data_IF_839246194444
#
_entry.id   IF_839246194444
#
_cell.length_a   1.000
_cell.length_b   1.000
_cell.length_c   1.000
_cell.angle_alpha   90.00
_cell.angle_beta   90.00
_cell.angle_gamma   90.00
#
_symmetry.space_group_name_H-M   'P 1'
#
loop_
_entity.id
_entity.type
_entity.pdbx_description
1 polymer ?
#
# COMPACT_ATOMS: atom_id res chain seq x y z
N UNK A 1 25.82 18.12 18.98
CA UNK A 1 25.16 17.49 17.98
C UNK A 1 25.30 16.62 17.00
N UNK A 2 25.68 15.31 16.97
CA UNK A 2 25.88 14.44 15.69
C UNK A 2 24.61 14.64 14.63
N UNK A 3 24.43 15.04 13.74
CA UNK A 3 23.86 14.64 12.33
C UNK A 3 23.80 13.11 12.18
N UNK A 4 22.86 12.78 12.37
CA UNK A 4 22.88 11.23 11.79
C UNK A 4 22.48 11.75 10.39
N UNK A 5 23.07 11.18 9.36
CA UNK A 5 22.78 11.08 8.05
C UNK A 5 21.80 9.96 8.03
N UNK A 6 20.47 10.79 7.86
CA UNK A 6 19.11 9.45 7.38
C UNK A 6 19.99 8.58 5.85
N UNK A 7 20.53 7.57 6.09
CA UNK A 7 21.00 6.49 4.98
C UNK A 7 19.72 5.67 4.43
N UNK A 8 18.83 6.61 3.25
CA UNK A 8 18.19 6.36 2.38
C UNK A 8 18.26 4.70 2.08
N UNK A 9 17.63 3.67 2.19
CA UNK A 9 18.53 2.11 1.35
C UNK A 9 18.45 2.78 0.08
N UNK A 10 19.94 2.53 0.10
CA UNK A 10 20.49 2.60 -1.49
C UNK A 10 19.68 1.17 -2.28
N UNK A 11 18.56 1.02 -3.47
CA UNK A 11 18.55 0.00 -4.10
C UNK A 11 19.44 -1.07 -4.05
N UNK A 12 19.42 -2.69 -3.67
CA UNK A 12 19.90 -3.93 -3.67
C UNK A 12 20.46 -3.71 -5.36
N UNK A 13 21.62 -3.85 -5.63
CA UNK A 13 22.75 -4.23 -7.13
C UNK A 13 21.96 -5.48 -7.51
N UNK A 14 21.65 -6.74 -6.63
CA UNK A 14 21.53 -7.49 -6.85
C UNK A 14 20.25 -8.22 -7.83
N UNK A 15 19.17 -7.08 -7.97
CA UNK A 15 17.95 -7.52 -8.61
C UNK A 15 17.89 -7.56 -10.33
N UNK A 16 18.39 -8.70 -11.29
CA UNK A 16 18.56 -8.16 -12.38
C UNK A 16 17.63 -7.87 -13.59
N UNK A 17 16.30 -7.04 -12.83
CA UNK A 17 15.45 -6.90 -13.97
C UNK A 17 15.47 -5.40 -13.78
N UNK A 18 16.23 -4.42 -14.77
CA UNK A 18 15.95 -3.13 -14.77
C UNK A 18 16.92 -2.22 -15.91
N UNK A 19 17.22 -3.00 -17.20
CA UNK A 19 17.61 -1.95 -18.05
C UNK A 19 16.53 -0.72 -17.47
N UNK A 20 17.41 0.42 -17.60
CA UNK A 20 17.45 1.84 -18.21
C UNK A 20 16.39 2.72 -17.19
N UNK A 21 16.87 3.57 -16.72
CA UNK A 21 16.16 4.36 -15.12
C UNK A 21 14.63 4.08 -14.39
N UNK A 22 14.61 3.35 -14.21
CA UNK A 22 13.41 2.23 -13.89
C UNK A 22 12.75 2.03 -12.50
N UNK A 23 12.31 3.11 -12.12
CA UNK A 23 11.18 2.99 -11.10
C UNK A 23 10.33 1.81 -10.70
N UNK A 24 10.94 0.54 -10.13
CA UNK A 24 9.52 -0.42 -10.25
C UNK A 24 8.17 0.27 -10.22
N UNK A 25 7.29 -0.32 -11.23
CA UNK A 25 5.92 -0.05 -11.12
C UNK A 25 5.08 -1.19 -10.72
N UNK A 26 4.64 -0.85 -9.91
CA UNK A 26 3.65 -1.37 -9.11
C UNK A 26 2.58 -1.94 -10.53
N UNK A 27 1.97 -3.18 -10.70
CA UNK A 27 1.35 -4.34 -11.25
C UNK A 27 0.09 -3.73 -11.47
N UNK A 28 -0.47 -3.17 -12.80
CA UNK A 28 -1.86 -3.08 -13.00
C UNK A 28 -3.08 -3.98 -12.58
N UNK A 29 -3.41 -4.24 -11.73
CA UNK A 29 -4.50 -5.28 -11.50
C UNK A 29 -5.61 -5.16 -11.55
N UNK A 30 -7.09 -5.88 -11.98
CA UNK A 30 -8.14 -5.30 -12.33
C UNK A 30 -8.96 -6.26 -11.03
N UNK A 31 -9.88 -6.06 -10.62
CA UNK A 31 -10.84 -6.89 -9.77
C UNK A 31 -12.06 -6.22 -9.32
N UNK A 32 -12.63 -6.66 -8.13
CA UNK A 32 -13.73 -6.05 -8.25
C UNK A 32 -13.54 -5.46 -6.50
N UNK A 33 -14.74 -4.11 -6.48
CA UNK A 33 -14.45 -3.93 -4.68
C UNK A 33 -15.48 -4.67 -4.36
N UNK A 34 -15.40 -3.83 -2.97
CA UNK A 34 -16.76 -4.75 -1.82
C UNK A 34 -17.68 -3.80 -2.35
N UNK A 35 -18.26 -3.18 -3.19
CA UNK A 35 -19.76 -2.82 -3.84
C UNK A 35 -20.28 -3.59 -4.88
N UNK A 36 -19.32 -4.02 -5.84
CA UNK A 36 -19.26 -4.81 -6.56
C UNK A 36 -18.98 -4.42 -7.98
N UNK A 37 -18.32 -3.24 -8.00
CA UNK A 37 -17.53 -2.59 -8.92
C UNK A 37 -16.36 -3.11 -9.46
N UNK A 38 -16.06 -3.12 -10.69
CA UNK A 38 -14.77 -3.17 -11.34
C UNK A 38 -14.03 -2.02 -11.09
N UNK A 39 -12.99 -2.35 -10.62
CA UNK A 39 -11.66 -1.26 -10.22
C UNK A 39 -10.65 -1.44 -10.65
N UNK A 40 -9.31 -0.97 -11.14
CA UNK A 40 -8.16 -1.13 -11.39
C UNK A 40 -7.06 -0.49 -10.48
N UNK A 41 -5.91 -1.10 -9.88
CA UNK A 41 -5.22 -0.23 -8.53
C UNK A 41 -4.15 -0.73 -9.46
N UNK A 42 -2.91 -0.09 -9.38
CA UNK A 42 -2.88 1.35 -8.20
C UNK A 42 -3.81 2.14 -9.38
N UNK A 43 -4.61 3.45 -8.73
CA UNK A 43 -4.93 4.15 -9.37
C UNK A 43 -3.96 5.84 -9.65
N UNK A 44 -4.11 5.83 -10.73
CA UNK A 44 -3.62 6.92 -11.59
C UNK A 44 -3.51 8.11 -11.25
N UNK A 45 -2.89 8.72 -10.11
CA UNK A 45 -3.91 10.16 -9.46
C UNK A 45 -2.24 11.43 -9.30
N UNK A 46 -1.90 12.32 -10.63
CA UNK A 46 -0.94 12.74 -10.63
C UNK A 46 -0.98 13.81 -9.30
N UNK A 47 0.50 13.51 -8.40
CA UNK A 47 0.88 14.40 -7.58
C UNK A 47 -0.10 14.01 -6.09
N UNK A 48 0.02 12.97 -6.39
CA UNK A 48 -0.43 12.36 -4.78
C UNK A 48 0.24 10.74 -4.84
N UNK A 49 0.51 10.58 -2.91
CA UNK A 49 0.85 8.89 -2.86
C UNK A 49 -0.40 8.39 -2.49
N UNK A 50 -0.18 6.80 -2.74
CA UNK A 50 -0.92 5.95 -2.61
C UNK A 50 0.04 4.76 -2.07
N UNK A 51 -1.07 4.39 -0.50
CA UNK A 51 -0.35 3.27 0.11
C UNK A 51 -1.33 2.23 -0.35
N UNK A 52 -0.47 1.05 -0.67
CA UNK A 52 -0.82 -0.25 -1.14
C UNK A 52 -1.05 -1.89 -0.11
N UNK A 53 -1.93 -1.41 0.56
CA UNK A 53 -1.74 -2.56 1.09
C UNK A 53 -1.92 -4.09 0.92
N UNK A 54 -1.23 -4.93 0.55
CA UNK A 54 -1.21 -6.43 -0.11
C UNK A 54 -1.52 -7.23 0.25
N UNK A 55 -2.58 -8.26 0.58
CA UNK A 55 -2.31 -9.70 1.28
C UNK A 55 -3.11 -10.57 0.26
N UNK A 56 -1.94 -11.89 0.70
CA UNK A 56 -2.08 -12.89 -0.31
C UNK A 56 -3.36 -14.39 0.30
N UNK A 57 -3.55 -13.55 1.32
CA UNK A 57 -4.66 -14.64 2.29
C UNK A 57 -5.27 -13.87 3.07
N UNK A 58 -6.72 -14.21 2.91
CA UNK A 58 -8.07 -13.35 3.86
C UNK A 58 -7.56 -13.29 5.23
N UNK A 59 -7.00 -14.61 6.08
CA UNK A 59 -6.50 -14.67 7.40
C UNK A 59 -5.39 -13.51 7.83
N UNK A 60 -4.52 -13.78 6.58
CA UNK A 60 -3.57 -12.49 6.69
C UNK A 60 -4.09 -11.54 7.03
N UNK A 61 -5.01 -10.60 6.36
CA UNK A 61 -5.65 -9.58 6.61
C UNK A 61 -5.72 -8.80 8.07
N UNK A 62 -5.79 -9.75 9.48
CA UNK A 62 -5.61 -9.36 10.74
C UNK A 62 -4.47 -8.47 10.96
N UNK A 63 -2.79 -8.88 10.48
CA UNK A 63 -2.04 -8.28 10.76
C UNK A 63 -1.54 -7.11 10.10
N UNK A 64 -2.51 -6.93 9.19
CA UNK A 64 -3.07 -5.73 7.74
C UNK A 64 -3.96 -4.60 8.85
N UNK A 65 -4.64 -5.15 9.35
CA UNK A 65 -5.79 -4.41 9.92
C UNK A 65 -5.34 -3.01 10.97
N UNK A 66 -3.92 -3.80 11.24
CA UNK A 66 -3.41 -2.59 12.40
C UNK A 66 -2.57 -1.58 11.59
N UNK A 67 -1.97 -1.53 10.27
CA UNK A 67 -2.02 -0.36 9.47
C UNK A 67 -3.26 0.68 9.58
N UNK A 68 -4.37 0.32 9.52
CA UNK A 68 -5.60 1.04 8.97
C UNK A 68 -5.67 2.75 9.78
N UNK A 69 -5.59 2.43 11.03
CA UNK A 69 -5.70 3.66 11.45
C UNK A 69 -4.38 4.38 11.47
N UNK A 70 -3.40 3.72 10.89
CA UNK A 70 -2.20 4.51 10.79
C UNK A 70 -2.22 5.32 8.93
N UNK A 71 -2.64 4.67 8.24
CA UNK A 71 -3.66 4.83 6.78
C UNK A 71 -4.51 5.93 6.80
N UNK A 72 -5.04 6.08 7.93
CA UNK A 72 -6.34 6.79 7.77
C UNK A 72 -5.93 8.25 8.38
N UNK A 73 -4.93 8.16 9.42
CA UNK A 73 -4.80 9.05 9.82
C UNK A 73 -3.34 10.02 8.78
N UNK A 74 -2.50 9.13 8.19
CA UNK A 74 -2.26 9.75 7.44
C UNK A 74 -3.34 10.50 6.47
N UNK A 75 -4.06 9.98 5.87
CA UNK A 75 -5.29 10.26 4.62
C UNK A 75 -5.57 11.39 4.92
N UNK A 76 -6.13 11.50 6.17
CA UNK A 76 -6.57 13.18 7.02
C UNK A 76 -6.09 14.15 7.08
N UNK A 77 -4.55 13.77 7.02
CA UNK A 77 -3.62 14.56 7.65
C UNK A 77 -2.48 15.35 6.53
N UNK A 78 -2.81 14.82 5.93
CA UNK A 78 -2.56 14.89 3.62
C UNK A 78 -3.99 14.98 3.28
N UNK A 79 -5.16 14.96 3.70
CA UNK A 79 -6.15 15.31 2.60
C UNK A 79 -6.16 16.64 1.86
N UNK A 80 -6.25 17.30 2.64
CA UNK A 80 -5.79 19.21 1.53
C UNK A 80 -4.48 20.25 1.73
N UNK A 81 -3.32 18.76 1.26
CA UNK A 81 -1.73 18.86 0.43
C UNK A 81 -1.91 18.97 -0.47
N UNK A 82 -1.30 19.58 -1.30
CA UNK A 82 -0.93 19.51 -2.34
C UNK A 82 -0.38 18.32 -3.07
N UNK A 83 -0.20 17.49 -2.07
CA UNK A 83 0.19 15.69 -2.47
C UNK A 83 -0.56 14.64 -1.52
N UNK A 84 -1.60 14.92 -1.96
CA UNK A 84 -2.84 13.92 -1.24
C UNK A 84 -2.16 12.14 -0.78
N UNK A 85 -2.49 12.03 0.08
CA UNK A 85 -1.61 10.25 0.73
C UNK A 85 -3.48 9.30 0.81
N UNK A 86 -3.27 8.63 -0.26
CA UNK A 86 -5.02 7.60 -0.44
C UNK A 86 -4.17 6.15 0.15
N UNK A 87 -5.43 5.45 0.19
CA UNK A 87 -4.96 3.70 0.67
C UNK A 87 -5.77 3.15 -0.11
N UNK A 88 -5.08 1.77 -0.31
CA UNK A 88 -6.17 0.47 -0.42
C UNK A 88 -5.74 -0.56 -0.32
N UNK A 89 -6.85 -1.76 -0.26
CA UNK A 89 -6.51 -2.83 0.27
C UNK A 89 -6.79 -3.98 -0.81
N UNK A 90 -5.88 -4.67 -1.02
CA UNK A 90 -5.48 -5.70 -1.94
C UNK A 90 -4.99 -6.44 -1.52
N UNK A 91 -6.92 -7.37 -2.13
CA UNK A 91 -6.36 -9.17 -1.93
C UNK A 91 -6.43 -9.77 -3.24
N UNK A 92 -5.51 -10.03 -3.20
CA UNK A 92 -4.71 -11.33 -4.33
C UNK A 92 -4.85 -12.86 -4.20
N UNK A 93 -5.80 -13.47 -4.83
CA UNK A 93 -6.22 -14.84 -4.67
C UNK A 93 -5.99 -15.44 -5.87
N UNK A 94 -5.38 -17.10 -5.46
CA UNK A 94 -5.69 -17.69 -6.52
C UNK A 94 -6.46 -18.24 -7.23
N UNK A 95 -6.75 -17.59 -8.51
CA UNK A 95 -7.63 -18.34 -9.65
C UNK A 95 -7.85 -19.87 -9.70
N UNK A 96 -8.94 -20.69 -9.79
CA UNK A 96 -10.46 -20.29 -10.03
C UNK A 96 -10.80 -19.30 -8.73
N UNK A 97 -11.90 -18.30 -8.84
CA UNK A 97 -12.45 -18.30 -7.70
C UNK A 97 -13.30 -19.23 -6.71
N UNK A 98 -13.43 -19.13 -5.92
CA UNK A 98 -13.75 -19.76 -4.93
C UNK A 98 -15.36 -19.16 -3.76
N UNK A 99 -16.54 -19.69 -3.88
CA UNK A 99 -16.97 -19.73 -3.29
C UNK A 99 -17.03 -19.22 -1.63
N UNK A 100 -17.21 -18.20 -1.57
CA UNK A 100 -17.07 -17.90 -0.16
C UNK A 100 -15.93 -16.72 0.26
N UNK A 101 -14.81 -16.22 -1.10
CA UNK A 101 -13.90 -15.44 -0.56
C UNK A 101 -14.09 -14.17 -0.52
N UNK A 102 -15.39 -13.68 -0.94
CA UNK A 102 -15.55 -12.02 -0.66
C UNK A 102 -16.23 -12.25 0.84
N UNK A 103 -17.49 -13.27 1.06
CA UNK A 103 -17.74 -13.23 2.73
C UNK A 103 -16.54 -13.00 3.50
N UNK A 104 -15.48 -14.23 2.91
CA UNK A 104 -14.06 -14.20 4.11
C UNK A 104 -13.63 -13.24 3.92
N UNK A 105 -13.04 -12.29 3.35
CA UNK A 105 -12.57 -11.15 3.66
C UNK A 105 -13.33 -10.09 3.90
N UNK A 106 -14.30 -9.78 3.84
CA UNK A 106 -15.64 -8.99 4.41
C UNK A 106 -15.74 -8.97 5.65
N UNK A 107 -15.77 -10.36 6.46
CA UNK A 107 -15.48 -11.06 7.53
C UNK A 107 -14.38 -10.56 8.01
N UNK A 108 -13.50 -10.74 7.64
CA UNK A 108 -11.52 -10.54 8.54
C UNK A 108 -11.69 -9.10 8.53
N UNK A 109 -12.53 -7.83 7.42
CA UNK A 109 -12.53 -6.85 7.37
C UNK A 109 -13.19 -6.28 8.86
N UNK A 110 -14.19 -7.00 9.15
CA UNK A 110 -15.19 -6.85 10.49
C UNK A 110 -15.58 -5.46 10.54
N UNK A 111 -15.73 -4.53 11.05
CA UNK A 111 -16.46 -3.31 11.92
C UNK A 111 -15.29 -1.85 11.09
N UNK A 112 -14.80 -2.73 10.38
CA UNK A 112 -13.72 -1.25 9.59
C UNK A 112 -14.48 -0.86 7.98
N UNK A 113 -15.19 -1.42 7.28
CA UNK A 113 -15.73 -1.02 6.05
C UNK A 113 -16.73 0.19 6.03
N UNK A 114 -16.13 1.29 6.13
CA UNK A 114 -17.05 2.38 6.21
C UNK A 114 -17.11 2.59 4.49
N UNK A 115 -17.35 3.91 4.10
CA UNK A 115 -17.76 3.95 2.31
C UNK A 115 -16.52 3.84 1.77
N UNK A 116 -15.37 4.86 2.17
CA UNK A 116 -14.34 4.46 1.49
C UNK A 116 -13.31 3.33 1.73
N UNK A 117 -13.20 2.09 2.78
CA UNK A 117 -12.86 0.75 2.39
C UNK A 117 -13.40 -0.04 1.50
N UNK A 118 -14.41 0.33 1.40
CA UNK A 118 -15.62 0.02 0.69
C UNK A 118 -15.33 -0.31 -1.18
N UNK A 119 -15.30 1.03 -0.97
CA UNK A 119 -14.63 1.95 -2.72
C UNK A 119 -13.29 1.29 -3.18
N UNK A 120 -12.46 1.13 -1.72
CA UNK A 120 -10.68 0.92 -1.95
C UNK A 120 -10.44 -0.12 -1.79
N UNK A 121 -11.04 -1.24 -1.39
CA UNK A 121 -10.45 -2.69 -1.33
C UNK A 121 -10.92 -3.46 -2.20
N UNK A 122 -10.00 -4.15 -2.86
CA UNK A 122 -10.50 -4.85 -4.52
C UNK A 122 -9.52 -6.37 -3.63
N UNK A 123 -10.94 -7.18 -4.46
CA UNK A 123 -10.22 -8.76 -4.87
C UNK A 123 -10.22 -8.93 -6.40
N UNK A 124 -9.16 -9.50 -6.28
CA UNK A 124 -8.40 -9.81 -7.41
C UNK A 124 -7.96 -11.09 -7.48
N UNK A 125 -8.36 -11.84 -8.67
CA UNK A 125 -8.03 -13.40 -8.69
C UNK A 125 -7.16 -13.26 -9.52
N UNK A 126 -5.42 -13.47 -9.05
CA UNK A 126 -3.88 -13.13 -10.25
C UNK A 126 -3.06 -14.60 -9.37
N UNK A 127 -2.44 -14.84 -10.17
CA UNK A 127 -0.78 -14.94 -10.25
C UNK A 127 -0.41 -14.78 -8.74
N UNK A 128 -0.40 -14.63 -7.82
CA UNK A 128 0.19 -14.36 -6.28
C UNK A 128 2.08 -14.40 -6.65
N UNK A 129 2.36 -15.77 -7.09
CA UNK A 129 3.55 -15.62 -7.69
C UNK A 129 4.01 -14.63 -8.58
N UNK A 130 3.20 -14.09 -9.82
CA UNK A 130 3.39 -12.98 -10.63
C UNK A 130 3.17 -11.53 -9.85
N UNK A 131 2.46 -11.59 -8.65
CA UNK A 131 2.48 -10.25 -7.92
C UNK A 131 3.44 -10.14 -7.28
N UNK A 132 4.15 -12.02 -6.26
CA UNK A 132 4.90 -11.37 -5.62
C UNK A 132 6.40 -11.12 -5.88
N UNK A 133 6.54 -11.33 -7.55
CA UNK A 133 8.14 -11.37 -8.30
C UNK A 133 7.87 -9.82 -8.61
N UNK A 134 6.82 -9.30 -9.03
CA UNK A 134 6.46 -7.65 -9.42
C UNK A 134 6.99 -7.22 -8.18
N UNK A 135 6.48 -6.86 -7.48
CA UNK A 135 6.97 -6.27 -5.90
C UNK A 135 8.10 -6.40 -5.18
N UNK A 136 9.16 -7.48 -6.30
CA UNK A 136 9.99 -8.05 -5.24
C UNK A 136 10.26 -8.56 -4.09
N UNK A 137 8.81 -8.98 -3.65
CA UNK A 137 8.71 -9.50 -2.11
C UNK A 137 9.63 -11.11 -1.94
N UNK A 138 9.62 -11.59 -0.76
CA UNK A 138 9.89 -12.54 -0.47
C UNK A 138 9.06 -13.71 -1.12
N UNK A 139 9.36 -14.73 -1.65
CA UNK A 139 8.11 -15.96 -2.43
C UNK A 139 7.55 -16.48 -1.63
N UNK A 140 7.35 -16.23 -0.10
CA UNK A 140 6.27 -16.67 1.23
C UNK A 140 5.82 -15.54 1.98
N UNK A 141 6.23 -13.92 1.33
CA UNK A 141 5.40 -13.05 1.96
C UNK A 141 3.86 -13.39 2.15
N UNK A 142 3.22 -13.29 2.91
CA UNK A 142 1.80 -13.04 2.92
C UNK A 142 0.84 -12.16 2.70
N UNK A 143 1.99 -10.90 3.15
CA UNK A 143 1.36 -9.25 3.28
C UNK A 143 2.51 -8.59 2.69
N UNK A 144 2.01 -7.11 1.95
CA UNK A 144 2.98 -6.11 1.53
C UNK A 144 2.60 -5.12 1.77
N UNK A 145 3.12 -3.86 2.77
CA UNK A 145 2.78 -2.71 2.41
C UNK A 145 3.85 -2.01 1.05
N UNK A 146 3.01 -0.96 0.65
CA UNK A 146 4.06 -0.46 -0.60
C UNK A 146 3.23 1.01 -0.70
N UNK A 147 4.34 1.93 -0.86
CA UNK A 147 4.01 3.73 -0.81
C UNK A 147 4.42 3.69 -2.37
N UNK A 148 3.69 4.10 -3.04
CA UNK A 148 3.39 4.86 -4.52
C UNK A 148 3.09 6.01 -4.98
N UNK A 149 4.00 6.46 -5.77
CA UNK A 149 3.89 7.98 -6.40
C UNK A 149 2.48 7.96 -7.15
N UNK A 150 2.13 9.36 -7.51
CA UNK A 150 1.07 9.78 -8.30
C UNK A 150 0.95 8.56 -9.81
N UNK A 151 2.09 7.90 -10.38
CA UNK A 151 2.39 7.32 -11.40
C UNK A 151 2.20 5.88 -11.12
N UNK A 152 1.71 5.60 -9.94
CA UNK A 152 1.90 4.51 -9.67
C UNK A 152 3.41 3.30 -9.60
N UNK A 153 5.06 4.53 -9.61
CA UNK A 153 5.77 3.88 -9.47
C UNK A 153 6.44 3.82 -7.62
N UNK A 154 7.08 2.64 -7.37
CA UNK A 154 7.16 2.06 -6.10
C UNK A 154 8.55 3.05 -5.32
N UNK A 155 8.12 3.48 -4.46
CA UNK A 155 8.50 4.48 -3.12
C UNK A 155 9.54 3.78 -2.87
N UNK A 156 8.84 3.13 -2.05
CA UNK A 156 8.89 1.99 -0.46
C UNK A 156 8.16 1.17 -0.46
N UNK A 157 8.38 0.22 0.16
CA UNK A 157 7.87 -1.49 0.84
C UNK A 157 8.42 -1.99 1.67
N UNK A 158 7.64 -2.65 2.12
CA UNK A 158 7.72 -3.53 3.25
C UNK A 158 7.12 -5.19 3.33
N UNK A 159 7.73 -5.89 3.65
CA UNK A 159 6.45 -7.27 3.78
C UNK A 159 6.43 -7.49 4.56
N UNK A 160 6.86 -6.97 5.55
CA UNK A 160 6.23 -7.19 7.62
C UNK A 160 5.15 -6.99 7.49
N UNK A 161 4.64 -7.52 9.25
CA UNK A 161 3.47 -6.96 9.99
C UNK A 161 3.77 -5.42 10.23
N UNK A 162 2.39 -4.79 10.94
CA UNK A 162 2.69 -3.72 11.08
C UNK A 162 3.47 -3.75 12.51
N UNK A 163 4.63 -2.41 12.78
CA UNK A 163 5.06 -2.34 13.95
C UNK A 163 5.46 -0.81 13.98
N UNK A 164 5.38 -0.11 15.13
CA UNK A 164 5.34 1.33 15.40
C UNK A 164 6.77 1.80 14.73
N UNK A 165 7.97 1.11 14.75
CA UNK A 165 8.98 1.50 13.84
C UNK A 165 8.78 1.37 12.41
N UNK A 166 8.25 0.65 11.62
CA UNK A 166 7.89 0.59 10.46
C UNK A 166 6.88 1.75 9.47
N UNK A 167 6.31 1.87 10.78
CA UNK A 167 4.99 3.20 10.52
C UNK A 167 5.48 4.52 10.58
N UNK A 168 6.63 4.78 11.49
CA UNK A 168 7.82 6.31 11.73
C UNK A 168 8.61 6.05 10.43
N UNK A 169 9.01 4.65 9.57
CA UNK A 169 9.65 4.84 8.64
C UNK A 169 9.44 5.10 7.78
N UNK A 170 7.91 4.81 7.72
CA UNK A 170 7.21 5.50 6.25
C UNK A 170 6.22 6.79 6.28
N UNK A 171 6.53 7.16 7.86
CA UNK A 171 6.23 8.30 7.81
C UNK A 171 7.25 9.55 7.80
N UNK A 172 8.60 9.18 7.52
CA UNK A 172 9.49 10.00 7.77
C UNK A 172 9.55 9.97 5.97
N UNK A 173 10.04 9.15 5.29
CA UNK A 173 9.69 9.10 3.87
C UNK A 173 8.59 9.54 3.36
N UNK A 174 7.64 9.65 3.74
CA UNK A 174 6.43 10.91 3.23
C UNK A 174 6.61 12.37 3.31
N UNK A 175 6.85 12.40 4.65
CA UNK A 175 7.51 13.78 4.98
C UNK A 175 8.75 14.72 4.23
N UNK A 176 9.49 13.37 3.95
CA UNK A 176 10.66 14.26 3.35
C UNK A 176 10.33 14.37 1.74
N UNK A 177 8.98 13.77 1.15
CA UNK A 177 8.92 13.88 -0.05
C UNK A 177 7.85 15.14 -0.55
N UNK A 178 6.80 15.08 0.83
CA UNK A 178 5.51 16.11 0.98
C UNK A 178 5.46 16.64 2.43
N UNK A 179 6.81 17.86 2.61
CA UNK A 179 6.28 18.02 3.64
C UNK A 179 5.38 19.04 4.30
N UNK A 180 4.56 18.33 5.17
CA UNK A 180 3.50 19.27 5.76
C UNK A 180 3.80 20.40 6.38
N UNK A 181 3.12 21.43 6.03
CA UNK A 181 3.49 22.75 6.34
C UNK A 181 3.31 22.74 7.77
N UNK A 182 4.46 24.24 8.13
CA UNK A 182 4.81 24.04 10.04
C UNK A 182 2.69 24.02 10.35
N UNK A 183 2.63 23.49 11.36
CA UNK A 183 1.40 24.34 11.68
C UNK A 183 1.65 25.43 12.52
N UNK A 184 1.91 26.47 12.06
CA UNK A 184 0.81 28.19 12.76
C UNK A 184 0.21 27.57 14.35
N UNK A 185 1.15 27.88 15.00
CA UNK A 185 0.74 27.88 16.47
C UNK A 185 -0.24 29.24 16.83
N UNK A 186 -1.36 29.21 16.74
CA UNK A 186 -2.26 30.17 17.21
C UNK A 186 -2.22 30.40 18.12
N UNK A 187 -1.63 31.52 18.67
CA UNK A 187 -1.27 32.03 20.87
C UNK A 187 -2.72 32.91 20.83
#
# INVERSE_FOLDING_TARGET
MKNQEIHLPTPNPEHPYGGGNGRYRFPDINGMNLLGDNISLPPIVPKSFHIMLTVFHPETLYGMKKWLPFCEDLRKQYKHTPTPVEYSILLVLQPPPIEGDVPAFTQALGDFPDFYMKTNSLISYYDQSFVRRRLSLHKKAETAIVLLDGNGNIIWKDDGGFTVSRAEHLKVILETLSPLAPRTRTH
#
